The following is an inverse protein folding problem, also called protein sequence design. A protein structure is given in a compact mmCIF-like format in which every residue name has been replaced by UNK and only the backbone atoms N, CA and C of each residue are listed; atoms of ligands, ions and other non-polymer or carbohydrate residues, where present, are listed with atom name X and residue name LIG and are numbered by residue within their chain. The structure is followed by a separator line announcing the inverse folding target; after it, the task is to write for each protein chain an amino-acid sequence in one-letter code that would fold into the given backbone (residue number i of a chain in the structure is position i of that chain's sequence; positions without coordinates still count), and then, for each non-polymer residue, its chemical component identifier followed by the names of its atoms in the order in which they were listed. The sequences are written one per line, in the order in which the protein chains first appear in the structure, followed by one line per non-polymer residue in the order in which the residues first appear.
data_IF_904460106267
#
_entry.id   IF_904460106267
#
_cell.length_a   1.000
_cell.length_b   1.000
_cell.length_c   1.000
_cell.angle_alpha   90.00
_cell.angle_beta   90.00
_cell.angle_gamma   90.00
#
_symmetry.space_group_name_H-M   'P 1'
#
loop_
_entity.id
_entity.type
_entity.pdbx_description
1 polymer ?
#
# COMPACT_ATOMS: atom_id res chain seq x y z
N UNK A 1 10.94 11.61 8.23
CA UNK A 1 11.82 11.26 7.31
C UNK A 1 13.34 10.86 7.96
N UNK A 2 13.91 9.50 7.59
CA UNK A 2 15.20 9.38 7.77
C UNK A 2 16.11 8.67 7.04
N UNK A 3 17.52 8.52 7.38
CA UNK A 3 17.96 8.10 6.12
C UNK A 3 18.89 6.97 6.24
N UNK A 4 19.11 6.07 5.26
CA UNK A 4 19.58 4.73 5.36
C UNK A 4 21.23 5.09 5.27
N UNK A 5 21.68 3.92 5.41
CA UNK A 5 23.21 3.51 5.34
C UNK A 5 23.51 2.92 3.72
N UNK A 6 24.12 3.00 3.22
CA UNK A 6 24.68 2.52 1.87
C UNK A 6 23.69 1.36 1.44
N UNK A 7 23.40 1.20 0.29
CA UNK A 7 22.65 0.05 0.25
C UNK A 7 23.35 -0.86 -1.41
N UNK A 8 24.47 -1.36 -1.63
CA UNK A 8 25.14 -1.88 -2.51
C UNK A 8 24.92 -2.62 -3.38
N UNK A 9 23.37 -3.70 -3.19
CA UNK A 9 22.91 -4.22 -3.54
C UNK A 9 21.76 -4.38 -4.15
N UNK A 10 20.58 -4.36 -4.83
CA UNK A 10 19.91 -4.69 -5.80
C UNK A 10 18.99 -5.69 -5.18
N UNK A 11 19.59 -6.77 -4.77
CA UNK A 11 19.67 -8.00 -4.08
C UNK A 11 19.17 -7.80 -2.58
N UNK A 12 19.96 -6.61 -1.96
CA UNK A 12 19.74 -6.92 -0.35
C UNK A 12 17.94 -6.58 -0.10
N UNK A 13 18.27 -8.01 1.64
CA UNK A 13 16.63 -8.02 1.84
C UNK A 13 16.69 -7.19 3.60
N UNK A 14 17.86 -6.79 3.79
CA UNK A 14 18.11 -6.19 4.67
C UNK A 14 19.03 -4.60 4.97
N UNK A 15 17.90 -3.56 5.31
CA UNK A 15 18.27 -2.14 5.09
C UNK A 15 18.43 -1.47 6.57
N UNK A 16 20.07 -1.37 6.94
CA UNK A 16 20.35 0.14 7.88
C UNK A 16 19.71 1.24 7.72
N UNK A 17 18.77 1.92 9.02
CA UNK A 17 18.46 3.52 8.67
C UNK A 17 18.89 3.94 9.75
N UNK A 18 18.82 5.21 9.64
CA UNK A 18 19.64 6.19 10.96
C UNK A 18 18.06 6.13 12.30
N UNK A 19 16.91 5.94 12.06
CA UNK A 19 16.00 5.78 12.89
C UNK A 19 14.75 5.44 12.43
N UNK A 20 13.84 4.10 13.10
CA UNK A 20 13.22 3.44 12.14
C UNK A 20 12.06 3.75 13.41
N UNK A 21 11.98 4.82 14.00
CA UNK A 21 10.86 5.12 14.83
C UNK A 21 9.53 5.70 14.67
N UNK A 22 9.45 6.17 13.21
CA UNK A 22 8.33 6.38 12.40
C UNK A 22 7.63 5.22 11.70
N UNK A 23 8.27 4.48 11.47
CA UNK A 23 8.26 3.72 10.45
C UNK A 23 7.69 1.91 11.09
N UNK A 24 6.83 1.55 10.44
CA UNK A 24 6.47 -0.38 11.10
C UNK A 24 5.92 -0.97 9.65
N UNK A 25 5.99 -2.45 10.27
CA UNK A 25 6.00 -3.41 9.00
C UNK A 25 4.47 -3.36 8.41
N UNK A 26 4.55 -3.55 7.13
CA UNK A 26 3.84 -3.58 6.24
C UNK A 26 3.21 -2.04 5.98
N UNK A 27 4.64 -1.64 6.16
CA UNK A 27 4.61 -0.03 5.30
C UNK A 27 5.44 0.04 3.91
N UNK A 28 5.08 0.94 3.26
CA UNK A 28 6.26 0.76 1.88
C UNK A 28 6.79 2.45 2.00
N UNK A 29 7.98 2.38 1.61
CA UNK A 29 9.05 3.76 2.01
C UNK A 29 9.55 3.67 0.51
N UNK A 30 9.82 4.88 0.34
CA UNK A 30 10.33 5.18 -0.98
C UNK A 30 11.85 6.14 -0.67
N UNK A 31 12.68 5.34 -1.36
CA UNK A 31 14.24 5.88 -1.41
C UNK A 31 14.87 6.08 -2.65
N UNK A 32 14.85 7.64 -3.02
CA UNK A 32 15.38 8.07 -4.42
C UNK A 32 13.53 7.94 -5.31
N UNK A 33 14.06 6.73 -6.53
CA UNK A 33 12.71 6.47 -7.32
C UNK A 33 11.98 5.01 -6.74
N UNK A 34 13.07 4.02 -5.87
CA UNK A 34 12.83 3.19 -5.53
C UNK A 34 11.46 2.61 -4.43
N UNK A 35 10.50 2.06 -4.56
CA UNK A 35 9.64 1.78 -3.97
C UNK A 35 10.00 0.34 -2.98
N UNK A 36 9.97 0.04 -1.62
CA UNK A 36 10.64 -0.45 -1.13
C UNK A 36 9.17 -0.68 0.27
N UNK A 37 9.62 -2.34 0.23
CA UNK A 37 8.22 -3.17 1.47
C UNK A 37 8.98 -3.42 2.41
N UNK A 38 8.41 -3.01 3.69
CA UNK A 38 9.09 -3.35 5.02
C UNK A 38 8.20 -4.85 5.47
N UNK A 39 8.28 -5.87 5.81
CA UNK A 39 8.17 -6.93 5.78
C UNK A 39 7.92 -6.72 7.95
N UNK A 40 9.70 -6.80 8.03
CA UNK A 40 9.69 -6.80 9.66
C UNK A 40 10.80 -5.82 9.69
N UNK A 41 11.04 -4.86 11.38
CA UNK A 41 11.84 -4.43 11.73
C UNK A 41 12.35 -4.78 13.46
N UNK A 42 13.49 -4.77 13.13
CA UNK A 42 14.73 -5.02 14.44
C UNK A 42 15.53 -3.84 14.88
N UNK A 43 14.95 -3.40 15.87
CA UNK A 43 16.12 -1.97 16.68
C UNK A 43 15.86 -1.03 14.96
N UNK A 44 16.99 -0.44 14.59
CA UNK A 44 16.91 0.59 13.20
C UNK A 44 17.48 -0.42 11.72
N UNK A 45 17.06 -1.80 11.76
CA UNK A 45 17.53 -2.79 10.66
C UNK A 45 15.78 -3.27 9.77
N UNK A 46 15.84 -3.15 8.50
CA UNK A 46 14.50 -3.05 8.50
C UNK A 46 14.40 -4.36 7.34
N UNK A 47 14.31 -5.42 7.94
CA UNK A 47 13.68 -6.66 6.53
C UNK A 47 12.85 -6.14 5.70
N UNK A 48 13.05 -6.22 4.44
CA UNK A 48 12.41 -5.06 3.04
C UNK A 48 12.34 -6.59 2.09
N UNK A 49 11.12 -6.17 1.09
CA UNK A 49 10.91 -6.65 -0.03
C UNK A 49 11.73 -5.37 -1.53
N UNK A 50 12.72 -5.77 -1.60
CA UNK A 50 12.17 -4.10 -2.62
C UNK A 50 11.93 -4.08 -4.49
N UNK A 51 12.24 -3.28 -4.84
CA UNK A 51 11.01 -2.55 -6.11
C UNK A 51 9.79 -3.19 -6.10
N UNK A 52 8.91 -2.78 -5.20
CA UNK A 52 7.90 -3.06 -5.50
C UNK A 52 7.01 -1.88 -5.91
N UNK A 53 5.59 -2.37 -6.42
CA UNK A 53 4.67 -1.48 -6.97
C UNK A 53 5.18 -0.99 -8.36
N UNK A 54 6.15 -1.96 -9.04
CA UNK A 54 6.36 -1.70 -10.56
C UNK A 54 8.07 -0.86 -10.51
N UNK A 55 8.54 -0.35 -9.31
CA UNK A 55 9.80 0.16 -9.65
C UNK A 55 11.26 -0.92 -9.56
N UNK A 56 12.20 -0.62 -9.85
CA UNK A 56 13.34 -1.54 -9.97
C UNK A 56 14.50 -1.15 -9.00
N UNK A 57 14.85 -2.13 -8.24
CA UNK A 57 15.33 -2.44 -6.91
C UNK A 57 16.89 -1.68 -7.82
N UNK A 58 17.50 -0.97 -7.08
CA UNK A 58 18.39 -0.17 -6.99
C UNK A 58 19.78 0.38 -6.13
N UNK A 59 20.73 0.31 -6.24
CA UNK A 59 21.78 0.30 -5.10
C UNK A 59 21.63 2.30 -5.21
N UNK A 60 21.61 2.38 -3.37
CA UNK A 60 21.57 4.34 -3.16
C UNK A 60 22.71 4.38 -1.91
N UNK A 61 22.86 5.89 -2.00
CA UNK A 61 23.83 5.94 -1.46
C UNK A 61 23.64 5.89 0.10
N UNK A 62 25.04 6.25 0.85
CA UNK A 62 24.89 6.28 2.41
C UNK A 62 24.13 7.52 2.43
N UNK A 63 23.28 8.33 3.66
CA UNK A 63 22.66 8.86 3.50
C UNK A 63 21.02 9.20 2.76
N UNK A 64 21.09 8.54 2.09
CA UNK A 64 19.85 8.62 0.85
C UNK A 64 18.43 8.86 1.91
N UNK A 65 17.43 9.57 1.77
CA UNK A 65 16.46 9.88 2.31
C UNK A 65 15.63 8.88 2.18
N UNK A 66 14.96 8.50 3.62
CA UNK A 66 14.48 7.45 3.16
C UNK A 66 12.59 7.59 3.87
N UNK A 67 11.83 7.97 3.43
CA UNK A 67 10.53 8.59 3.64
C UNK A 67 9.41 7.30 3.24
N UNK A 68 8.28 7.52 4.12
CA UNK A 68 7.39 6.81 3.97
C UNK A 68 6.04 6.70 2.98
N UNK A 69 6.14 5.96 2.14
CA UNK A 69 5.00 6.65 0.73
C UNK A 69 3.39 6.50 1.80
N UNK A 70 2.99 7.87 1.26
CA UNK A 70 1.72 8.00 1.53
C UNK A 70 0.88 7.56 0.71
N UNK A 71 0.07 6.94 0.62
CA UNK A 71 -1.40 6.44 -0.31
C UNK A 71 -2.41 7.36 -0.51
N UNK A 72 -2.83 8.15 -1.58
CA UNK A 72 -3.50 9.40 -1.54
C UNK A 72 -4.98 8.97 -0.92
N UNK A 73 -5.27 9.91 -0.07
CA UNK A 73 -6.18 9.77 0.90
C UNK A 73 -7.51 8.91 0.06
N UNK A 74 -7.92 9.25 -0.69
CA UNK A 74 -9.14 9.06 -1.64
C UNK A 74 -8.46 7.10 -1.33
N UNK A 75 -8.18 6.56 -2.10
CA UNK A 75 -7.81 5.39 -2.15
C UNK A 75 -7.65 4.78 -0.71
N UNK A 76 -7.26 5.28 0.02
CA UNK A 76 -7.10 4.91 1.56
C UNK A 76 -8.68 4.91 2.03
N UNK A 77 -9.38 5.69 1.75
CA UNK A 77 -11.11 5.74 1.77
C UNK A 77 -11.63 4.49 1.18
N UNK A 78 -11.41 4.34 -0.43
CA UNK A 78 -12.55 3.50 -1.17
C UNK A 78 -11.50 2.17 -0.67
N UNK A 79 -10.47 1.98 0.30
CA UNK A 79 -9.84 0.78 1.21
C UNK A 79 -11.11 0.37 1.61
N UNK A 80 -10.92 1.37 2.81
CA UNK A 80 -11.81 1.17 3.79
C UNK A 80 -13.31 1.08 3.89
N UNK A 81 -13.74 1.70 2.78
CA UNK A 81 -15.42 1.64 2.27
C UNK A 81 -15.49 -0.05 1.85
N UNK A 82 -15.02 -0.67 0.61
CA UNK A 82 -15.06 -1.90 0.19
C UNK A 82 -14.57 -2.68 1.67
N UNK A 83 -13.87 -2.71 2.87
CA UNK A 83 -13.66 -3.53 3.56
C UNK A 83 -15.29 -3.65 4.27
N UNK A 84 -15.64 -2.56 4.77
CA UNK A 84 -16.88 -2.30 5.14
C UNK A 84 -17.80 -2.97 4.73
N UNK A 85 -18.12 -2.90 2.79
CA UNK A 85 -18.52 -3.61 2.05
C UNK A 85 -18.55 -4.93 2.37
N UNK A 86 -17.70 -5.69 2.04
CA UNK A 86 -17.61 -6.98 2.71
C UNK A 86 -17.59 -7.65 3.75
N UNK A 87 -17.22 -6.46 4.92
CA UNK A 87 -17.82 -7.18 6.52
C UNK A 87 -19.16 -7.68 6.68
N UNK A 88 -19.90 -6.31 5.78
CA UNK A 88 -21.27 -6.25 6.15
C UNK A 88 -22.18 -7.62 5.61
N UNK A 89 -21.79 -7.55 4.21
CA UNK A 89 -21.91 -8.42 3.34
C UNK A 89 -21.98 -10.61 3.71
N UNK A 90 -20.44 -9.98 4.55
CA UNK A 90 -20.50 -11.48 5.38
C UNK A 90 -21.25 -11.85 6.54
N UNK A 91 -21.48 -10.68 7.43
CA UNK A 91 -22.63 -10.25 8.20
C UNK A 91 -24.27 -10.71 8.15
N UNK A 92 -24.67 -10.25 6.87
CA UNK A 92 -25.37 -10.22 6.50
C UNK A 92 -25.99 -11.60 5.99
N UNK A 93 -24.81 -12.25 5.74
CA UNK A 93 -24.76 -13.86 5.05
C UNK A 93 -25.06 -14.63 6.07
N UNK A 94 -24.44 -14.68 7.30
CA UNK A 94 -24.55 -15.08 8.59
C UNK A 94 -26.24 -14.97 9.24
N UNK A 95 -26.94 -13.91 9.49
CA UNK A 95 -28.56 -13.95 9.33
C UNK A 95 -29.43 -13.96 8.26
N UNK A 96 -28.74 -15.55 8.58
CA UNK A 96 -30.34 -15.83 7.32
C UNK A 96 -31.51 -15.77 7.99
N UNK A 97 -31.82 -14.91 7.94
CA UNK A 97 -33.65 -14.15 8.16
C UNK A 97 -33.82 -13.35 7.74
N UNK A 98 -35.00 -13.24 6.63
CA UNK A 98 -36.18 -12.34 6.43
C UNK A 98 -35.83 -11.53 5.11
N UNK A 99 -36.08 -11.55 4.13
CA UNK A 99 -36.76 -11.23 2.78
C UNK A 99 -36.05 -10.46 2.04
N UNK A 100 -35.78 -10.80 0.79
CA UNK A 100 -34.63 -9.93 -0.32
C UNK A 100 -33.07 -10.21 -0.45
N UNK A 101 -32.44 -11.50 0.17
CA UNK A 101 -31.13 -11.50 -0.45
C UNK A 101 -30.58 -10.79 -1.76
N UNK A 102 -31.53 -10.91 -2.65
CA UNK A 102 -31.05 -10.96 -4.24
C UNK A 102 -31.06 -9.11 -4.04
N UNK A 103 -31.77 -8.39 -2.85
CA UNK A 103 -31.84 -6.71 -3.11
C UNK A 103 -30.67 -6.25 -2.37
N UNK A 104 -30.30 -7.40 -1.45
CA UNK A 104 -29.17 -6.79 -0.47
C UNK A 104 -28.11 -7.01 -1.07
N UNK A 105 -27.25 -7.79 -1.88
CA UNK A 105 -26.52 -8.47 -2.85
C UNK A 105 -26.23 -7.17 -3.91
N UNK A 106 -27.55 -7.06 -4.44
CA UNK A 106 -27.60 -5.96 -5.61
C UNK A 106 -26.96 -4.72 -5.35
N UNK A 107 -27.63 -4.33 -3.82
CA UNK A 107 -26.86 -3.11 -3.00
C UNK A 107 -25.28 -2.74 -3.15
N UNK A 108 -25.12 -4.17 -2.42
CA UNK A 108 -23.42 -4.20 -1.91
C UNK A 108 -22.58 -4.33 -3.33
N UNK A 109 -23.26 -4.75 -4.60
CA UNK A 109 -22.38 -4.93 -5.94
C UNK A 109 -22.49 -3.11 -6.76
N UNK A 110 -23.68 -2.58 -6.16
CA UNK A 110 -23.15 -1.27 -6.79
C UNK A 110 -22.74 -0.16 -6.03
N UNK A 111 -22.66 -0.61 -4.88
CA UNK A 111 -21.70 0.45 -3.61
C UNK A 111 -20.55 0.11 -4.05
N UNK A 112 -19.72 -1.01 -3.96
CA UNK A 112 -18.81 -1.58 -4.50
C UNK A 112 -18.26 -0.96 -6.07
N UNK A 113 -19.62 -0.76 -6.60
CA UNK A 113 -18.86 -0.58 -8.24
C UNK A 113 -19.11 0.99 -8.04
N UNK A 114 -19.55 1.38 -7.59
CA UNK A 114 -19.25 3.04 -7.00
C UNK A 114 -18.16 3.42 -6.46
N UNK A 115 -17.39 2.90 -5.57
CA UNK A 115 -16.23 2.97 -4.97
C UNK A 115 -15.11 2.78 -6.05
N UNK A 116 -15.13 1.60 -6.67
CA UNK A 116 -14.48 1.40 -7.80
C UNK A 116 -14.09 2.33 -8.65
N UNK A 117 -15.32 2.81 -9.40
CA UNK A 117 -14.97 3.99 -10.43
C UNK A 117 -14.35 4.91 -9.68
N UNK A 118 -14.77 5.50 -8.52
CA UNK A 118 -14.01 6.21 -7.77
C UNK A 118 -12.60 6.33 -7.61
N UNK A 119 -12.27 5.28 -7.75
CA UNK A 119 -10.78 5.01 -7.52
C UNK A 119 -10.03 4.54 -9.46
N UNK A 120 -10.88 4.37 -10.11
CA UNK A 120 -10.32 4.29 -11.68
C UNK A 120 -9.66 5.27 -12.47
N UNK A 121 -9.99 6.76 -11.81
CA UNK A 121 -8.65 7.50 -11.90
C UNK A 121 -7.90 7.76 -11.81
N UNK A 122 -7.09 6.59 -10.81
CA UNK A 122 -5.92 6.52 -10.06
C UNK A 122 -5.17 5.10 -10.71
N UNK A 123 -5.83 4.20 -11.13
CA UNK A 123 -5.63 3.33 -11.98
C UNK A 123 -4.41 3.55 -12.49
N UNK A 124 -3.19 2.90 -12.33
CA UNK A 124 -1.38 3.06 -13.44
C UNK A 124 -1.85 2.29 -14.59
N UNK A 125 -2.01 3.14 -16.11
CA UNK A 125 -1.98 2.10 -16.97
C UNK A 125 -0.65 2.26 -17.15
N UNK A 126 0.02 1.55 -17.74
CA UNK A 126 1.27 0.81 -17.66
C UNK A 126 2.23 1.41 -18.65
N UNK A 127 1.92 2.79 -18.92
CA UNK A 127 2.35 3.72 -19.86
C UNK A 127 3.00 4.80 -18.94
N UNK A 128 4.70 4.46 -19.00
CA UNK A 128 5.94 5.28 -18.17
C UNK A 128 5.36 6.80 -17.88
N UNK A 129 5.10 7.43 -17.38
CA UNK A 129 5.27 8.78 -16.95
C UNK A 129 4.14 9.44 -15.77
N UNK A 130 5.47 9.82 -15.67
CA UNK A 130 5.37 10.74 -14.18
C UNK A 130 4.20 10.74 -13.33
N UNK A 131 4.17 10.14 -11.96
CA UNK A 131 3.65 10.80 -10.65
C UNK A 131 3.51 12.08 -10.53
N UNK A 132 2.85 12.79 -11.22
CA UNK A 132 3.33 14.32 -10.71
C UNK A 132 2.35 14.26 -9.41
N UNK A 133 3.42 14.52 -8.45
CA UNK A 133 2.74 15.14 -6.75
C UNK A 133 2.50 16.88 -7.09
#
# INVERSE_FOLDING_TARGET
VTTCDAITSTTATSISVSSATDLGPAQTILIDTEQIYITAISGNTLTVERGVSGTTAATHSAAATVARFEYPELVVQACKDLAKIVYRDRDIGRTDMIGSGEEAISRANEEAASVLSTISSYRVTGTSNGIIF
#
